data_IF_077492124967
#
_entry.id   IF_077492124967
#
_cell.length_a   1.000
_cell.length_b   1.000
_cell.length_c   1.000
_cell.angle_alpha   90.00
_cell.angle_beta   90.00
_cell.angle_gamma   90.00
#
_symmetry.space_group_name_H-M   'P 1'
#
loop_
_entity.id
_entity.type
_entity.pdbx_description
1 polymer ?
#
# COMPACT_ATOMS: atom_id res chain seq x y z
N UNK A 1 -38.54 -13.07 8.82
CA UNK A 1 -39.12 -11.91 8.56
C UNK A 1 -38.85 -10.87 9.74
N UNK A 2 -37.70 -9.96 9.30
CA UNK A 2 -37.71 -9.02 10.01
C UNK A 2 -38.65 -7.82 10.42
N UNK A 3 -39.26 -7.82 11.61
CA UNK A 3 -40.33 -6.70 11.64
C UNK A 3 -39.33 -5.29 11.59
N UNK A 4 -40.68 -5.10 10.74
CA UNK A 4 -40.22 -3.34 10.29
C UNK A 4 -39.83 -2.28 11.44
N UNK A 5 -41.03 -2.73 12.69
CA UNK A 5 -41.14 -1.72 13.65
C UNK A 5 -39.75 -1.71 14.77
N UNK A 6 -38.78 -3.24 14.85
CA UNK A 6 -37.90 -3.33 15.23
C UNK A 6 -36.48 -2.72 14.50
N UNK A 7 -37.01 -2.43 13.01
CA UNK A 7 -35.72 -1.69 11.91
C UNK A 7 -36.20 0.22 12.35
N UNK A 8 -37.40 0.41 12.52
CA UNK A 8 -37.73 1.53 12.72
C UNK A 8 -37.30 2.20 14.11
N UNK A 9 -37.44 1.23 15.23
CA UNK A 9 -36.98 1.41 16.16
C UNK A 9 -35.36 1.88 16.59
N UNK A 10 -34.42 0.89 16.40
CA UNK A 10 -33.30 0.80 15.76
C UNK A 10 -32.93 2.26 15.21
N UNK A 11 -33.42 2.47 14.18
CA UNK A 11 -33.05 3.86 13.16
C UNK A 11 -33.80 4.95 13.86
N UNK A 12 -34.96 5.18 14.63
CA UNK A 12 -35.25 6.46 15.64
C UNK A 12 -33.99 6.63 16.65
N UNK A 13 -33.81 5.63 17.33
CA UNK A 13 -32.64 5.56 18.56
C UNK A 13 -31.27 5.97 18.10
N UNK A 14 -31.04 5.16 16.79
CA UNK A 14 -29.64 5.42 15.87
C UNK A 14 -29.29 6.82 15.44
N UNK A 15 -30.13 7.44 15.05
CA UNK A 15 -30.36 8.51 13.97
C UNK A 15 -30.13 9.62 14.40
N UNK A 16 -30.10 10.03 15.71
CA UNK A 16 -28.95 11.59 16.17
C UNK A 16 -27.73 11.11 16.39
N UNK A 17 -27.34 9.73 16.65
CA UNK A 17 -25.64 9.14 16.18
C UNK A 17 -25.24 8.98 15.07
N UNK A 18 -26.07 8.47 14.37
CA UNK A 18 -25.82 8.26 12.61
C UNK A 18 -25.64 9.83 11.87
N UNK A 19 -26.51 10.70 12.58
CA UNK A 19 -26.85 12.31 11.63
C UNK A 19 -25.54 12.95 12.11
N UNK A 20 -24.67 12.92 13.22
CA UNK A 20 -23.91 13.62 14.06
C UNK A 20 -22.87 12.99 12.92
N UNK A 21 -22.15 11.79 12.70
CA UNK A 21 -21.24 11.02 12.31
C UNK A 21 -21.21 11.36 10.68
N UNK A 22 -22.62 11.37 10.19
CA UNK A 22 -22.86 11.94 8.73
C UNK A 22 -22.57 13.28 8.52
N UNK A 23 -22.45 14.05 9.41
CA UNK A 23 -22.17 15.16 9.09
C UNK A 23 -20.89 15.76 9.51
N UNK A 24 -20.36 15.63 10.43
CA UNK A 24 -18.75 15.04 10.95
C UNK A 24 -17.78 14.60 9.76
N UNK A 25 -18.14 13.04 9.09
CA UNK A 25 -17.78 12.87 7.73
C UNK A 25 -18.23 13.31 6.23
N UNK A 26 -19.62 14.41 6.11
CA UNK A 26 -19.94 15.28 5.19
C UNK A 26 -18.88 16.64 5.71
N UNK A 27 -18.79 17.26 6.59
CA UNK A 27 -17.35 18.19 6.76
C UNK A 27 -16.20 17.65 6.45
N UNK A 28 -15.76 16.90 6.71
CA UNK A 28 -14.51 16.31 6.52
C UNK A 28 -13.95 15.80 5.30
N UNK A 29 -15.11 15.59 4.30
CA UNK A 29 -15.05 15.23 3.10
C UNK A 29 -15.07 16.90 2.26
N UNK A 30 -15.64 17.39 2.63
CA UNK A 30 -15.65 18.74 2.38
C UNK A 30 -14.70 19.71 2.36
N UNK A 31 -13.67 19.37 3.26
CA UNK A 31 -12.71 20.25 3.48
C UNK A 31 -11.47 19.22 2.86
N UNK A 32 -11.78 17.93 3.10
CA UNK A 32 -10.21 17.89 1.84
C UNK A 32 -10.32 17.62 0.66
N UNK A 33 -12.08 18.09 0.20
CA UNK A 33 -12.26 18.87 -1.31
C UNK A 33 -11.83 19.71 -1.45
N UNK A 34 -11.73 21.13 -0.54
CA UNK A 34 -11.46 22.36 -0.55
C UNK A 34 -9.77 22.19 -1.03
N UNK A 35 -9.22 21.35 -0.34
CA UNK A 35 -7.29 22.15 -0.10
C UNK A 35 -7.05 20.65 -0.97
N UNK A 36 -7.89 20.40 -2.28
CA UNK A 36 -7.31 19.19 -3.06
C UNK A 36 -5.86 19.56 -4.01
N UNK A 37 -4.90 19.20 -3.97
CA UNK A 37 -4.30 19.28 -5.27
C UNK A 37 -4.44 18.59 -6.18
N UNK A 38 -3.79 19.23 -7.84
CA UNK A 38 -4.42 18.76 -9.00
C UNK A 38 -4.09 16.65 -9.27
N UNK A 39 -5.27 16.14 -9.77
CA UNK A 39 -4.95 15.00 -9.95
C UNK A 39 -3.78 14.52 -10.38
N UNK A 40 -3.12 13.64 -9.72
CA UNK A 40 -1.93 12.89 -10.30
C UNK A 40 -2.22 11.51 -10.97
N UNK A 41 -1.48 11.48 -12.15
CA UNK A 41 -1.51 10.25 -12.77
C UNK A 41 -0.77 9.35 -11.67
N UNK A 42 -2.04 7.68 -11.68
CA UNK A 42 -1.44 6.10 -10.67
C UNK A 42 0.25 6.40 -10.46
N UNK A 43 0.97 5.83 -9.35
CA UNK A 43 1.77 6.29 -9.05
C UNK A 43 2.18 4.18 -9.25
N UNK A 44 3.34 3.93 -9.76
CA UNK A 44 3.55 2.56 -10.30
C UNK A 44 3.22 1.35 -9.03
N UNK A 45 3.50 2.04 -7.49
CA UNK A 45 3.79 0.95 -6.46
C UNK A 45 1.82 0.77 -6.23
N UNK A 46 0.76 2.43 -6.49
CA UNK A 46 -0.56 1.99 -5.90
C UNK A 46 -0.65 1.10 -7.30
N UNK A 47 -0.71 0.57 -8.63
CA UNK A 47 -0.52 0.39 -9.43
C UNK A 47 -0.61 -1.51 -9.38
N UNK A 48 0.35 -1.35 -8.63
CA UNK A 48 0.55 -3.15 -8.76
C UNK A 48 -0.41 -3.53 -7.25
N UNK A 49 -0.99 -2.73 -6.01
CA UNK A 49 -1.79 -2.50 -4.87
C UNK A 49 -3.14 -3.06 -6.11
N UNK A 50 -2.98 -2.43 -6.83
CA UNK A 50 -4.61 -2.57 -7.57
C UNK A 50 -4.74 -3.91 -8.79
N UNK A 51 -3.65 -4.35 -9.24
CA UNK A 51 -3.61 -5.45 -9.80
C UNK A 51 -3.43 -6.59 -8.96
N UNK A 52 -3.19 -6.42 -7.81
CA UNK A 52 -3.63 -7.80 -7.07
C UNK A 52 -4.53 -7.72 -6.70
N UNK A 53 -5.31 -6.91 -6.28
CA UNK A 53 -6.60 -6.53 -6.16
C UNK A 53 -7.99 -6.66 -6.88
N UNK A 54 -7.49 -6.42 -8.02
CA UNK A 54 -8.07 -6.58 -9.50
C UNK A 54 -8.52 -8.42 -9.51
N UNK A 55 -6.99 -9.39 -9.37
CA UNK A 55 -6.98 -10.54 -9.74
C UNK A 55 -7.57 -11.11 -8.62
N UNK A 56 -7.42 -10.72 -6.93
CA UNK A 56 -8.31 -11.25 -6.18
C UNK A 56 -10.17 -11.36 -6.53
N UNK A 57 -10.13 -9.89 -6.53
CA UNK A 57 -11.71 -9.83 -7.00
C UNK A 57 -12.46 -10.65 -8.01
N UNK A 58 -11.53 -10.77 -9.44
CA UNK A 58 -11.83 -12.05 -10.18
C UNK A 58 -12.30 -12.99 -10.11
N UNK A 59 -10.71 -13.39 -9.41
CA UNK A 59 -10.44 -14.69 -8.74
C UNK A 59 -12.10 -15.02 -7.91
N UNK A 60 -11.80 -14.24 -6.30
CA UNK A 60 -13.40 -14.07 -6.15
C UNK A 60 -14.54 -14.68 -6.37
N UNK A 61 -14.84 -13.73 -7.51
CA UNK A 61 -15.73 -13.36 -7.99
C UNK A 61 -16.26 -14.81 -9.20
N UNK A 62 -15.10 -15.25 -9.72
CA UNK A 62 -15.55 -16.32 -10.63
C UNK A 62 -15.51 -17.46 -9.58
N UNK A 63 -14.77 -17.06 -8.45
CA UNK A 63 -15.30 -18.80 -7.36
C UNK A 63 -16.35 -18.85 -6.46
N UNK A 64 -17.31 -17.55 -6.41
CA UNK A 64 -18.48 -16.91 -6.48
C UNK A 64 -19.68 -17.86 -7.05
N UNK A 65 -19.25 -17.85 -8.39
CA UNK A 65 -20.19 -18.35 -9.67
C UNK A 65 -21.02 -19.60 -9.01
N UNK A 66 -22.14 -20.14 -8.99
CA UNK A 66 -22.71 -21.12 -9.17
C UNK A 66 -22.46 -22.63 -9.93
N UNK A 67 -22.35 -23.24 -9.41
CA UNK A 67 -21.90 -25.19 -9.86
C UNK A 67 -22.55 -25.27 -11.27
N UNK A 68 -24.05 -24.13 -11.69
CA UNK A 68 -24.68 -24.91 -13.11
C UNK A 68 -24.03 -23.83 -14.08
N UNK A 69 -23.23 -23.15 -13.72
CA UNK A 69 -22.42 -22.45 -14.70
C UNK A 69 -21.29 -23.18 -15.24
N UNK A 70 -21.49 -24.28 -14.67
CA UNK A 70 -20.38 -24.83 -15.31
C UNK A 70 -18.27 -24.21 -15.21
N UNK A 71 -18.72 -23.39 -15.03
CA UNK A 71 -17.11 -22.07 -14.29
C UNK A 71 -16.13 -22.81 -13.27
N UNK A 72 -17.24 -22.98 -12.32
CA UNK A 72 -16.65 -22.96 -11.20
C UNK A 72 -16.16 -24.65 -10.69
N UNK A 73 -15.02 -24.99 -10.90
CA UNK A 73 -15.02 -26.31 -10.53
C UNK A 73 -14.81 -26.98 -8.84
N UNK A 74 -14.55 -26.02 -7.74
CA UNK A 74 -14.61 -25.89 -6.25
C UNK A 74 -16.03 -25.24 -5.66
N UNK A 75 -17.11 -25.24 -7.04
CA UNK A 75 -18.30 -25.43 -6.01
C UNK A 75 -18.84 -26.14 -5.28
N UNK A 76 -19.63 -25.95 -4.28
CA UNK A 76 -19.89 -26.74 -3.19
C UNK A 76 -21.28 -27.40 -4.13
N UNK A 77 -21.03 -29.08 -3.50
CA UNK A 77 -22.25 -29.93 -4.45
C UNK A 77 -23.57 -29.41 -3.91
N UNK A 78 -24.28 -29.54 -4.73
CA UNK A 78 -25.76 -29.21 -4.61
C UNK A 78 -26.39 -29.86 -3.13
N UNK A 79 -27.38 -29.31 -2.75
CA UNK A 79 -27.88 -30.08 -1.40
C UNK A 79 -28.87 -31.07 -1.97
N UNK A 80 -28.65 -31.96 -1.26
CA UNK A 80 -29.24 -33.32 -2.38
C UNK A 80 -31.12 -33.22 -2.10
N UNK A 81 -31.32 -32.46 -0.83
CA UNK A 81 -32.76 -31.86 -0.64
C UNK A 81 -33.66 -31.37 -1.73
N UNK A 82 -32.59 -30.14 -2.43
CA UNK A 82 -32.90 -29.49 -3.18
C UNK A 82 -32.98 -30.16 -4.65
N UNK A 83 -31.84 -30.79 -4.93
CA UNK A 83 -31.79 -31.71 -6.05
C UNK A 83 -33.25 -32.94 -6.43
N UNK A 84 -33.52 -33.73 -5.38
CA UNK A 84 -34.29 -34.30 -5.33
C UNK A 84 -35.46 -33.70 -5.22
N UNK A 85 -36.17 -32.89 -5.39
CA UNK A 85 -36.99 -31.80 -4.36
C UNK A 85 -37.77 -32.44 -3.59
N UNK A 86 -37.15 -33.22 -2.19
CA UNK A 86 -37.44 -34.09 -1.52
C UNK A 86 -37.64 -33.08 -0.44
N UNK A 87 -38.33 -33.64 1.14
CA UNK A 87 -38.25 -32.78 2.56
C UNK A 87 -37.72 -33.39 3.13
N UNK A 88 -37.27 -32.82 4.33
CA UNK A 88 -36.44 -33.22 5.49
C UNK A 88 -36.83 -34.42 6.17
N UNK A 89 -37.92 -34.78 5.85
CA UNK A 89 -38.79 -36.29 7.06
C UNK A 89 -38.81 -37.01 5.77
N UNK A 90 -37.85 -36.97 4.23
CA UNK A 90 -38.84 -38.11 3.80
C UNK A 90 -37.50 -39.55 4.07
N UNK A 91 -37.87 -40.21 3.67
CA UNK A 91 -37.12 -42.01 4.53
C UNK A 91 -35.85 -41.81 3.46
N UNK A 92 -34.79 -42.25 3.98
CA UNK A 92 -33.68 -42.14 3.91
C UNK A 92 -33.40 -42.90 2.09
N UNK A 93 -34.20 -44.10 1.96
CA UNK A 93 -33.95 -45.24 0.98
C UNK A 93 -34.25 -44.34 0.19
N UNK A 94 -36.17 -43.54 0.23
CA UNK A 94 -36.37 -42.64 -0.85
C UNK A 94 -35.65 -41.70 -1.50
N UNK A 95 -35.03 -41.26 -0.85
CA UNK A 95 -33.83 -39.99 -0.98
C UNK A 95 -32.70 -40.26 -2.06
N UNK A 96 -32.36 -41.21 -1.31
CA UNK A 96 -30.98 -42.17 -2.03
C UNK A 96 -31.09 -42.53 -3.37
N UNK A 97 -32.67 -43.35 -3.72
CA UNK A 97 -33.42 -43.64 -4.67
C UNK A 97 -33.92 -42.86 -5.71
N UNK A 98 -33.82 -41.64 -5.47
CA UNK A 98 -34.28 -40.20 -5.91
C UNK A 98 -32.79 -39.82 -6.54
N UNK A 99 -32.14 -39.95 -5.99
CA UNK A 99 -30.42 -39.00 -6.11
C UNK A 99 -30.18 -40.37 -7.02
N UNK A 100 -29.41 -41.65 -6.66
CA UNK A 100 -29.62 -42.47 -8.09
C UNK A 100 -29.97 -42.47 -9.28
N UNK A 101 -31.60 -41.66 -9.57
CA UNK A 101 -31.72 -41.70 -10.86
C UNK A 101 -31.14 -40.30 -11.07
N UNK A 102 -30.73 -39.04 -10.39
CA UNK A 102 -29.90 -37.89 -11.06
C UNK A 102 -28.55 -38.25 -11.11
N UNK A 103 -28.32 -39.36 -10.70
CA UNK A 103 -26.42 -39.17 -10.90
C UNK A 103 -26.64 -39.84 -12.41
N UNK A 104 -24.88 -40.13 -12.95
CA UNK A 104 -24.78 -40.76 -13.97
C UNK A 104 -24.87 -41.95 -13.78
N UNK A 105 -25.32 -43.31 -15.00
CA UNK A 105 -25.81 -44.48 -14.51
C UNK A 105 -26.87 -44.64 -13.66
N UNK A 106 -27.70 -43.85 -13.50
CA UNK A 106 -28.42 -44.49 -12.21
C UNK A 106 -27.75 -45.05 -10.68
N UNK A 107 -26.86 -44.69 -10.37
CA UNK A 107 -26.08 -45.14 -9.26
C UNK A 107 -25.91 -44.08 -8.28
N UNK A 108 -25.32 -44.21 -7.22
CA UNK A 108 -24.76 -43.60 -6.01
C UNK A 108 -23.41 -43.55 -6.51
N UNK A 109 -23.04 -42.46 -6.27
CA UNK A 109 -21.54 -42.02 -5.65
C UNK A 109 -20.95 -42.29 -4.44
N UNK A 110 -19.44 -42.64 -4.60
CA UNK A 110 -19.18 -43.38 -2.90
C UNK A 110 -19.19 -42.42 -1.98
N UNK A 111 -19.22 -41.05 -2.09
CA UNK A 111 -19.80 -40.23 -1.39
C UNK A 111 -21.48 -40.07 -0.78
N UNK A 112 -21.91 -40.71 -1.86
CA UNK A 112 -23.50 -40.60 -1.60
C UNK A 112 -23.34 -41.46 -0.68
N UNK A 113 -23.12 -43.00 -0.93
CA UNK A 113 -23.05 -44.25 0.22
C UNK A 113 -22.32 -43.82 1.05
N UNK A 114 -21.63 -43.32 1.44
CA UNK A 114 -20.88 -42.68 2.81
C UNK A 114 -22.22 -42.00 3.86
N UNK A 115 -22.87 -41.01 2.98
CA UNK A 115 -23.90 -40.31 3.33
C UNK A 115 -24.95 -40.74 3.69
N UNK A 116 -25.37 -41.76 2.94
CA UNK A 116 -27.04 -43.01 3.17
C UNK A 116 -26.48 -43.36 4.32
N UNK A 117 -25.58 -43.97 4.70
CA UNK A 117 -24.58 -44.85 6.06
C UNK A 117 -24.83 -43.80 6.80
N UNK A 118 -25.14 -42.49 7.23
CA UNK A 118 -24.94 -41.33 8.14
C UNK A 118 -26.36 -40.83 8.57
N UNK A 119 -27.29 -40.84 7.29
CA UNK A 119 -28.54 -40.90 7.59
C UNK A 119 -29.59 -41.35 8.23
N UNK A 120 -29.01 -41.89 9.65
CA UNK A 120 -30.05 -42.45 10.61
C UNK A 120 -30.94 -41.98 10.88
N UNK A 121 -30.38 -40.46 11.82
CA UNK A 121 -31.62 -39.75 12.59
C UNK A 121 -31.88 -38.19 11.85
N UNK A 122 -32.76 -37.85 11.81
CA UNK A 122 -32.89 -37.17 11.20
C UNK A 122 -32.35 -35.60 12.06
N UNK A 123 -31.36 -35.47 13.34
CA UNK A 123 -30.60 -34.64 13.90
C UNK A 123 -29.46 -34.56 12.33
N UNK A 124 -28.72 -35.57 12.51
CA UNK A 124 -28.00 -35.55 11.20
C UNK A 124 -28.23 -35.11 9.79
N UNK A 125 -29.47 -34.96 9.59
CA UNK A 125 -29.96 -34.29 8.18
C UNK A 125 -29.72 -32.75 8.51
N UNK A 126 -29.92 -32.57 9.68
CA UNK A 126 -30.21 -31.28 10.07
C UNK A 126 -28.92 -30.53 10.22
N UNK A 127 -27.68 -31.33 11.15
CA UNK A 127 -26.26 -30.99 10.41
C UNK A 127 -26.07 -31.06 9.18
N UNK A 128 -26.32 -31.64 8.17
CA UNK A 128 -26.03 -32.04 6.81
C UNK A 128 -26.67 -30.28 6.56
N UNK A 129 -27.14 -29.95 6.65
CA UNK A 129 -27.83 -28.62 6.09
C UNK A 129 -27.06 -27.31 6.48
N UNK A 130 -26.46 -27.72 7.74
CA UNK A 130 -25.73 -26.49 8.74
C UNK A 130 -24.38 -26.52 7.89
N UNK A 131 -23.18 -27.65 8.14
CA UNK A 131 -22.51 -28.09 8.01
C UNK A 131 -21.76 -28.94 6.74
N UNK A 132 -22.61 -29.10 5.72
CA UNK A 132 -22.42 -29.77 4.40
C UNK A 132 -22.19 -31.51 4.26
N UNK A 133 -22.20 -31.78 3.48
CA UNK A 133 -21.82 -33.57 3.35
C UNK A 133 -19.93 -34.22 4.04
N UNK A 134 -19.42 -33.02 3.13
CA UNK A 134 -18.06 -33.46 3.91
C UNK A 134 -17.81 -33.64 5.12
N UNK A 135 -18.18 -32.49 6.11
CA UNK A 135 -18.18 -32.53 7.39
C UNK A 135 -18.38 -33.59 8.16
N UNK A 136 -19.86 -34.19 7.56
CA UNK A 136 -20.54 -35.35 8.24
C UNK A 136 -19.86 -36.61 7.80
N UNK A 137 -19.22 -37.09 6.51
CA UNK A 137 -18.71 -37.80 5.89
C UNK A 137 -17.17 -38.43 6.41
N UNK A 138 -16.45 -36.89 6.73
CA UNK A 138 -15.00 -37.13 6.74
C UNK A 138 -14.36 -36.99 8.66
N UNK A 139 -15.11 -36.49 9.18
CA UNK A 139 -14.88 -36.23 10.45
C UNK A 139 -14.88 -37.70 11.32
N UNK A 140 -13.58 -37.82 11.70
CA UNK A 140 -13.25 -38.86 12.60
C UNK A 140 -13.77 -38.92 14.22
N UNK A 141 -13.58 -37.79 14.93
CA UNK A 141 -14.38 -37.50 15.81
C UNK A 141 -15.76 -36.82 16.17
N UNK A 142 -16.46 -37.02 15.28
CA UNK A 142 -17.85 -36.37 15.66
C UNK A 142 -18.93 -37.34 16.01
N UNK A 143 -19.39 -36.67 16.59
CA UNK A 143 -20.73 -38.02 17.51
C UNK A 143 -22.06 -37.17 17.07
N UNK A 144 -23.18 -37.60 16.60
CA UNK A 144 -24.72 -36.45 16.40
C UNK A 144 -25.22 -36.32 18.26
N UNK A 145 -24.51 -36.60 19.06
CA UNK A 145 -25.34 -36.67 20.41
C UNK A 145 -24.47 -34.95 20.83
N UNK A 146 -23.48 -34.53 20.43
CA UNK A 146 -22.51 -33.52 20.76
C UNK A 146 -22.38 -32.67 19.03
N UNK A 147 -23.51 -31.93 19.05
CA UNK A 147 -23.48 -30.87 17.82
C UNK A 147 -21.68 -30.22 17.82
N UNK A 148 -21.32 -29.49 18.86
CA UNK A 148 -20.36 -29.18 19.14
C UNK A 148 -19.08 -29.52 18.55
N UNK A 149 -18.97 -30.91 18.45
CA UNK A 149 -17.57 -31.87 17.94
C UNK A 149 -17.54 -31.25 16.48
N UNK A 150 -18.93 -31.34 15.75
CA UNK A 150 -18.87 -31.08 14.28
C UNK A 150 -19.00 -29.69 14.06
N UNK A 151 -19.40 -28.75 15.02
CA UNK A 151 -18.71 -27.06 15.13
C UNK A 151 -17.24 -27.09 15.07
N UNK A 152 -16.30 -27.83 15.65
CA UNK A 152 -14.93 -27.81 16.22
C UNK A 152 -14.15 -28.08 14.77
N UNK A 153 -14.92 -29.07 14.22
CA UNK A 153 -14.33 -29.82 13.26
C UNK A 153 -14.05 -28.85 11.83
N UNK A 154 -15.78 -28.23 11.43
CA UNK A 154 -16.13 -27.68 10.92
C UNK A 154 -15.19 -26.01 10.82
N UNK A 155 -14.90 -25.31 11.91
CA UNK A 155 -14.41 -23.81 11.79
C UNK A 155 -13.16 -23.75 11.04
N UNK A 156 -11.96 -24.93 11.72
CA UNK A 156 -10.66 -24.51 11.01
C UNK A 156 -10.92 -24.72 9.65
N UNK A 157 -11.50 -25.20 8.89
CA UNK A 157 -11.17 -25.63 7.47
C UNK A 157 -11.62 -24.76 6.76
N UNK A 158 -13.25 -24.68 7.03
CA UNK A 158 -14.53 -23.82 5.85
C UNK A 158 -14.62 -22.24 6.19
N UNK A 159 -13.97 -21.87 7.40
CA UNK A 159 -14.09 -20.48 7.91
C UNK A 159 -13.13 -19.96 8.42
N UNK A 160 -11.92 -20.62 9.12
CA UNK A 160 -10.85 -19.70 9.61
C UNK A 160 -9.58 -19.74 8.25
N UNK A 161 -9.63 -20.79 7.72
CA UNK A 161 -8.88 -20.61 6.51
C UNK A 161 -9.12 -19.78 5.72
N UNK A 162 -10.14 -19.84 5.12
CA UNK A 162 -10.70 -18.93 3.74
C UNK A 162 -10.23 -16.95 4.31
N UNK A 163 -10.95 -16.96 5.53
CA UNK A 163 -10.63 -15.43 6.31
C UNK A 163 -9.00 -15.39 5.96
N UNK A 164 -8.35 -16.12 6.86
CA UNK A 164 -6.51 -16.20 7.04
C UNK A 164 -6.15 -15.92 5.58
N UNK A 165 -6.23 -16.36 4.74
CA UNK A 165 -5.77 -16.52 2.84
C UNK A 165 -6.03 -14.94 2.72
N UNK A 166 -7.75 -14.61 3.10
CA UNK A 166 -8.08 -13.47 2.67
C UNK A 166 -7.37 -12.19 3.41
N UNK A 167 -7.45 -12.18 4.89
CA UNK A 167 -6.15 -11.51 5.91
C UNK A 167 -4.85 -11.51 5.13
N UNK A 168 -4.17 -12.32 4.68
CA UNK A 168 -3.24 -12.67 4.17
C UNK A 168 -2.61 -11.67 2.80
N UNK A 169 -3.68 -11.82 1.76
CA UNK A 169 -3.91 -10.89 0.97
C UNK A 169 -3.57 -9.38 1.05
N UNK A 170 -4.87 -9.04 1.69
CA UNK A 170 -4.76 -7.68 2.38
C UNK A 170 -3.62 -7.20 2.93
N UNK A 171 -3.04 -8.09 3.79
CA UNK A 171 -2.14 -7.98 4.05
C UNK A 171 -0.50 -7.68 3.23
N UNK A 172 -0.63 -7.99 2.15
CA UNK A 172 0.35 -8.31 1.25
C UNK A 172 -0.23 -7.01 0.71
N UNK A 173 -1.48 -6.78 0.05
CA UNK A 173 -1.70 -4.73 -0.34
C UNK A 173 -1.65 -3.79 0.04
N UNK A 174 -1.49 -3.86 1.92
CA UNK A 174 -1.71 -2.86 2.71
C UNK A 174 -0.09 -2.93 2.60
N UNK A 175 1.19 -3.80 2.61
CA UNK A 175 2.63 -3.37 2.86
C UNK A 175 3.25 -2.31 2.49
N UNK A 176 3.86 -1.48 3.16
CA UNK A 176 4.40 -0.23 2.77
C UNK A 176 5.50 -0.21 1.62
N UNK A 177 6.43 -1.32 1.70
CA UNK A 177 7.24 -1.58 0.60
C UNK A 177 6.91 -2.18 -0.26
N UNK A 178 5.73 -2.68 -0.75
CA UNK A 178 5.16 -3.56 -2.14
C UNK A 178 4.24 -2.46 -2.57
N UNK A 179 3.73 -1.62 -1.88
CA UNK A 179 2.77 -0.78 -2.45
C UNK A 179 2.51 0.75 -2.31
N UNK A 180 3.47 1.12 -1.33
CA UNK A 180 3.65 2.85 -0.90
C UNK A 180 2.32 2.76 -0.13
N UNK A 181 2.94 3.90 0.20
CA UNK A 181 1.82 4.85 1.54
C UNK A 181 0.56 5.11 1.14
N UNK A 182 0.12 5.18 -0.16
CA UNK A 182 -1.73 5.22 -0.33
C UNK A 182 -1.67 3.88 0.27
N UNK A 183 -1.59 2.85 0.21
CA UNK A 183 -2.24 1.79 0.35
C UNK A 183 -2.21 1.32 2.05
N UNK A 184 -0.97 1.32 2.44
CA UNK A 184 -0.51 0.79 3.90
C UNK A 184 -1.41 1.93 5.02
N UNK A 185 -1.79 3.22 4.97
CA UNK A 185 -2.61 3.78 5.66
C UNK A 185 -3.98 3.54 6.08
N UNK A 186 -4.50 2.62 5.19
CA UNK A 186 -5.44 1.91 4.92
C UNK A 186 -5.70 0.70 6.00
N UNK A 187 -4.43 0.38 6.08
CA UNK A 187 -4.17 -1.40 6.90
C UNK A 187 -4.86 -1.61 7.88
N UNK A 188 -4.61 -0.67 9.11
CA UNK A 188 -5.62 -1.19 10.06
C UNK A 188 -7.08 -1.02 10.03
N UNK A 189 -7.72 -0.56 8.95
CA UNK A 189 -9.32 -0.16 8.97
C UNK A 189 -9.30 -1.17 7.61
N UNK A 190 -8.42 -1.74 7.07
CA UNK A 190 -9.18 -3.29 6.02
C UNK A 190 -8.68 -4.18 7.19
N UNK A 191 -7.75 -4.67 7.96
CA UNK A 191 -7.72 -5.20 8.85
C UNK A 191 -9.02 -5.66 9.56
N UNK A 192 -8.87 -4.51 10.17
CA UNK A 192 -10.09 -4.58 11.71
C UNK A 192 -11.56 -5.18 10.39
N UNK A 193 -11.66 -4.62 9.63
CA UNK A 193 -13.33 -4.95 8.53
C UNK A 193 -12.83 -6.24 8.58
N UNK A 194 -11.67 -7.07 8.08
CA UNK A 194 -11.79 -7.97 7.48
C UNK A 194 -11.73 -9.17 8.63
N UNK A 195 -11.26 -8.92 9.82
CA UNK A 195 -11.32 -9.63 11.11
C UNK A 195 -13.11 -9.37 11.85
N UNK A 196 -13.74 -8.38 11.23
CA UNK A 196 -15.28 -8.35 11.83
C UNK A 196 -15.84 -9.54 11.01
N UNK A 197 -15.38 -9.23 9.55
CA UNK A 197 -15.86 -10.65 8.53
C UNK A 197 -16.14 -11.93 9.35
N UNK A 198 -14.90 -12.24 9.47
CA UNK A 198 -14.23 -13.34 10.46
C UNK A 198 -14.97 -13.48 11.57
N UNK A 199 -14.99 -12.57 12.54
CA UNK A 199 -16.18 -12.37 13.60
C UNK A 199 -17.76 -12.87 13.18
N UNK A 200 -18.19 -12.50 12.30
CA UNK A 200 -19.45 -12.09 11.86
C UNK A 200 -19.48 -13.47 11.17
N UNK A 201 -18.99 -14.15 10.22
CA UNK A 201 -19.14 -15.61 10.30
C UNK A 201 -19.31 -16.55 11.36
N UNK A 202 -18.51 -16.73 12.04
CA UNK A 202 -18.26 -17.77 13.23
C UNK A 202 -19.19 -17.63 14.15
N UNK A 203 -19.74 -15.87 14.06
CA UNK A 203 -20.77 -16.31 14.73
C UNK A 203 -22.29 -16.84 14.46
N UNK A 204 -22.35 -16.44 13.20
CA UNK A 204 -23.55 -17.00 11.85
C UNK A 204 -23.45 -18.27 12.27
N UNK A 205 -22.40 -19.14 12.19
CA UNK A 205 -22.18 -20.35 12.13
C UNK A 205 -22.27 -21.10 13.38
N UNK A 206 -22.17 -20.71 14.50
CA UNK A 206 -21.69 -20.88 16.02
C UNK A 206 -23.52 -20.43 16.53
N UNK A 207 -24.75 -19.78 15.97
CA UNK A 207 -25.61 -19.40 15.98
C UNK A 207 -26.38 -20.06 15.29
N UNK A 208 -26.10 -20.22 14.34
CA UNK A 208 -27.50 -20.93 13.15
C UNK A 208 -28.10 -22.13 13.74
N UNK A 209 -29.44 -21.61 13.84
CA UNK A 209 -30.22 -23.29 13.76
C UNK A 209 -30.84 -23.50 12.90
N UNK A 210 -30.77 -24.73 11.87
CA UNK A 210 -31.66 -24.94 11.27
C UNK A 210 -32.97 -25.23 11.24
N UNK A 211 -33.29 -25.64 12.55
CA UNK A 211 -34.72 -26.06 13.12
C UNK A 211 -35.65 -25.29 13.51
N UNK A 212 -34.99 -23.48 13.49
CA UNK A 212 -35.74 -22.44 13.80
C UNK A 212 -36.13 -22.33 12.56
N UNK A 213 -35.34 -22.04 11.50
CA UNK A 213 -36.14 -22.08 10.15
C UNK A 213 -36.49 -22.64 9.77
N UNK A 214 -37.12 -24.29 9.87
CA UNK A 214 -38.12 -25.35 9.91
C UNK A 214 -39.32 -25.04 10.24
N UNK A 215 -39.27 -24.76 11.62
CA UNK A 215 -40.33 -24.64 12.39
C UNK A 215 -41.64 -23.28 11.95
N UNK A 216 -40.81 -22.42 11.25
CA UNK A 216 -41.32 -21.30 10.70
C UNK A 216 -41.52 -20.90 9.32
N UNK A 217 -41.02 -22.10 8.37
CA UNK A 217 -41.41 -22.57 7.22
C UNK A 217 -42.47 -23.39 7.09
N UNK A 218 -43.26 -23.16 5.58
CA UNK A 218 -44.14 -24.55 5.10
C UNK A 218 -43.80 -25.61 5.61
N UNK A 219 -44.47 -26.88 6.22
CA UNK A 219 -43.76 -28.16 6.20
C UNK A 219 -43.63 -28.52 5.02
N UNK A 220 -44.30 -27.79 3.57
CA UNK A 220 -44.01 -28.72 2.42
C UNK A 220 -42.95 -27.85 1.72
N UNK A 221 -42.18 -27.45 2.21
CA UNK A 221 -41.08 -26.47 1.75
C UNK A 221 -39.53 -27.27 1.33
N UNK A 222 -39.01 -27.05 0.69
CA UNK A 222 -37.76 -27.63 0.82
C UNK A 222 -36.66 -26.91 1.48
N UNK A 223 -35.71 -28.01 2.21
CA UNK A 223 -34.75 -27.03 2.82
C UNK A 223 -33.84 -26.29 2.34
N UNK A 224 -33.40 -25.33 2.71
CA UNK A 224 -32.58 -24.97 1.56
C UNK A 224 -31.09 -25.15 2.51
N UNK A 225 -30.02 -25.51 2.15
CA UNK A 225 -28.39 -25.58 2.81
C UNK A 225 -28.25 -24.33 3.06
N UNK A 226 -27.74 -23.84 4.46
CA UNK A 226 -26.76 -22.74 5.20
C UNK A 226 -25.46 -23.03 4.52
N UNK A 227 -25.17 -24.14 4.55
CA UNK A 227 -23.24 -24.30 4.34
C UNK A 227 -23.25 -23.95 2.86
N UNK A 228 -24.06 -24.28 2.02
CA UNK A 228 -23.56 -23.83 0.45
C UNK A 228 -24.23 -22.12 0.33
N UNK A 229 -25.38 -21.60 0.84
CA UNK A 229 -25.46 -20.19 0.91
C UNK A 229 -24.02 -19.45 1.70
N UNK A 230 -23.65 -20.15 2.83
CA UNK A 230 -22.73 -19.17 3.48
C UNK A 230 -21.57 -19.57 2.59
N UNK A 231 -21.10 -20.20 2.19
CA UNK A 231 -19.42 -20.54 1.02
C UNK A 231 -19.79 -19.86 -0.03
N UNK A 232 -20.79 -19.23 -0.82
CA UNK A 232 -21.10 -18.14 -1.80
C UNK A 232 -21.35 -16.85 -1.42
N UNK A 233 -22.30 -16.56 0.26
CA UNK A 233 -22.21 -15.09 0.47
C UNK A 233 -20.64 -14.69 0.75
N UNK A 234 -19.95 -15.43 1.77
CA UNK A 234 -18.51 -15.60 1.70
C UNK A 234 -17.95 -15.17 0.84
N UNK A 235 -17.35 -15.90 -0.04
CA UNK A 235 -16.81 -15.56 -1.40
C UNK A 235 -16.86 -14.14 -2.10
N UNK A 236 -18.64 -13.58 -1.71
CA UNK A 236 -19.28 -12.79 -2.48
C UNK A 236 -19.11 -11.58 -1.75
N UNK A 237 -18.65 -12.03 -0.43
CA UNK A 237 -18.38 -10.64 0.46
C UNK A 237 -17.27 -10.01 0.50
N UNK A 238 -16.34 -11.50 0.21
CA UNK A 238 -14.39 -11.35 -0.12
C UNK A 238 -14.22 -10.14 -1.67
N UNK A 239 -15.39 -10.64 -2.25
CA UNK A 239 -15.20 -9.83 -3.41
C UNK A 239 -15.76 -8.24 -3.54
N UNK A 240 -16.88 -8.15 -2.77
CA UNK A 240 -17.52 -6.74 -2.46
C UNK A 240 -15.98 -5.89 -1.39
N UNK A 241 -15.40 -6.56 -0.48
CA UNK A 241 -14.88 -5.92 0.26
C UNK A 241 -13.60 -5.23 -0.32
N UNK A 242 -13.17 -6.63 -1.52
CA UNK A 242 -11.64 -6.06 -2.56
C UNK A 242 -12.20 -5.39 -3.40
N UNK A 243 -13.26 -5.00 -3.60
CA UNK A 243 -13.93 -3.91 -4.89
C UNK A 243 -13.84 -2.66 -4.08
N UNK A 244 -14.28 -2.50 -3.33
CA UNK A 244 -14.37 -1.19 -2.01
C UNK A 244 -12.66 -1.18 -1.89
N UNK A 245 -11.96 -1.88 -1.24
CA UNK A 245 -10.44 -1.99 -1.14
C UNK A 245 -9.77 -0.97 -2.06
N UNK A 246 -9.95 -1.41 -3.70
CA UNK A 246 -9.15 -0.98 -4.83
C UNK A 246 -9.78 -0.22 -4.84
N UNK A 247 -11.50 0.30 -5.11
CA UNK A 247 -12.09 2.42 -5.01
C UNK A 247 -11.33 2.78 -4.41
N UNK A 248 -10.82 2.71 -2.66
CA UNK A 248 -10.73 3.57 -2.03
C UNK A 248 -8.70 3.79 -2.53
N UNK A 249 -8.34 3.07 -2.36
CA UNK A 249 -6.81 2.57 -3.21
C UNK A 249 -6.44 3.66 -3.78
N UNK A 250 -7.57 3.69 -5.23
CA UNK A 250 -7.35 4.35 -6.81
C UNK A 250 -7.67 5.40 -6.42
N UNK A 251 -9.26 5.65 -5.02
CA UNK A 251 -9.12 7.35 -5.29
C UNK A 251 -8.08 8.23 -4.59
N UNK A 252 -7.55 7.49 -2.69
CA UNK A 252 -6.90 8.07 -2.69
C UNK A 252 -5.05 8.01 -2.91
N UNK A 253 -4.84 7.34 -3.84
CA UNK A 253 -3.61 7.33 -4.54
C UNK A 253 -3.65 8.42 -6.07
N UNK A 254 -4.59 8.58 -6.49
CA UNK A 254 -4.78 9.83 -7.42
C UNK A 254 -5.28 10.86 -7.08
N UNK A 255 -5.10 11.32 -5.89
CA UNK A 255 -5.61 12.77 -4.89
C UNK A 255 -6.57 13.07 -5.20
N UNK A 256 -8.00 12.33 -5.70
CA UNK A 256 -9.28 12.40 -6.07
C UNK A 256 -10.14 12.37 -4.71
N UNK A 257 -9.69 11.68 -3.71
CA UNK A 257 -10.58 11.99 -2.51
C UNK A 257 -9.55 11.44 -1.73
N UNK A 258 -10.06 11.76 -0.08
CA UNK A 258 -8.99 11.80 1.36
C UNK A 258 -7.60 11.67 1.00
N UNK A 259 -7.63 12.58 0.32
CA UNK A 259 -6.57 13.48 0.20
C UNK A 259 -5.77 13.93 1.92
N UNK A 260 -5.21 14.07 2.35
CA UNK A 260 -4.67 14.14 3.69
C UNK A 260 -2.87 14.73 3.66
N UNK A 261 -3.33 16.01 3.71
CA UNK A 261 -1.75 16.71 3.68
C UNK A 261 -0.51 16.06 4.36
N UNK A 262 0.93 15.72 3.86
CA UNK A 262 1.66 15.20 4.93
C UNK A 262 1.98 16.11 6.26
N UNK A 263 2.33 15.12 6.92
CA UNK A 263 2.02 15.75 8.36
C UNK A 263 3.70 17.09 7.87
N UNK A 264 3.77 18.21 9.00
CA UNK A 264 5.07 18.49 8.87
C UNK A 264 6.41 17.69 9.34
N UNK A 265 6.19 17.19 10.02
CA UNK A 265 7.24 16.21 10.33
C UNK A 265 7.46 14.86 9.39
N UNK A 266 6.53 14.66 8.54
CA UNK A 266 7.15 13.51 7.58
C UNK A 266 7.69 14.62 5.61
N UNK A 267 7.11 15.86 6.37
CA UNK A 267 8.06 16.52 5.02
C UNK A 267 8.84 17.16 5.64
N UNK A 268 9.59 17.16 7.09
CA UNK A 268 10.68 17.15 7.56
C UNK A 268 11.75 16.51 7.29
N UNK A 269 11.00 14.87 7.74
CA UNK A 269 12.22 13.80 7.27
C UNK A 269 12.48 13.05 5.75
N UNK A 270 11.47 13.23 5.05
CA UNK A 270 11.47 13.64 3.43
C UNK A 270 12.34 14.56 3.03
N UNK A 271 12.25 15.80 3.16
CA UNK A 271 13.10 16.78 3.14
C UNK A 271 15.06 16.27 3.84
N UNK A 272 14.79 15.97 4.88
CA UNK A 272 16.47 15.71 5.49
C UNK A 272 16.86 14.79 4.34
N UNK A 273 16.11 13.59 4.70
CA UNK A 273 16.67 12.42 3.65
C UNK A 273 16.82 12.82 2.26
N UNK A 274 16.15 13.59 1.54
CA UNK A 274 16.56 14.01 0.35
C UNK A 274 17.94 15.18 0.01
N UNK A 275 18.02 16.22 1.04
CA UNK A 275 19.24 16.55 1.26
C UNK A 275 20.08 15.77 1.94
N UNK A 276 19.93 15.00 2.88
CA UNK A 276 21.41 14.55 3.03
C UNK A 276 21.61 13.69 1.80
N UNK A 277 20.94 12.91 1.05
CA UNK A 277 21.07 12.31 -0.12
C UNK A 277 22.01 12.95 -1.03
N UNK A 278 21.29 14.11 -1.26
CA UNK A 278 21.98 15.51 -2.48
C UNK A 278 23.19 15.79 -1.84
N UNK A 279 23.21 16.05 -0.76
CA UNK A 279 25.14 16.86 0.24
C UNK A 279 25.85 15.28 -0.03
N UNK A 280 25.34 14.06 0.69
CA UNK A 280 26.61 12.81 0.19
C UNK A 280 26.80 13.01 -1.22
N UNK A 281 25.89 13.31 -2.47
CA UNK A 281 26.40 13.20 -3.59
C UNK A 281 27.37 14.23 -4.06
N UNK A 282 27.34 15.31 -3.51
CA UNK A 282 28.01 16.37 -3.61
C UNK A 282 29.83 16.24 -2.92
N UNK A 283 29.29 15.89 -1.67
CA UNK A 283 30.37 15.77 -1.10
C UNK A 283 31.38 15.06 -1.64
N UNK A 284 31.20 13.79 -2.27
CA UNK A 284 31.84 12.77 -2.78
C UNK A 284 32.47 13.26 -3.97
N UNK A 285 31.88 14.04 -5.01
CA UNK A 285 31.89 14.99 -6.11
C UNK A 285 33.05 15.67 -5.51
N UNK A 286 33.46 16.86 -4.44
CA UNK A 286 34.45 18.02 -4.13
C UNK A 286 35.41 17.03 -3.21
N UNK A 287 35.17 15.60 -3.01
CA UNK A 287 36.32 14.67 -2.50
C UNK A 287 36.94 14.53 -3.47
N UNK A 288 36.07 13.75 -4.64
CA UNK A 288 36.83 13.09 -5.80
C UNK A 288 37.61 14.41 -6.17
N UNK A 289 36.74 15.87 -7.11
CA UNK A 289 37.73 17.11 -7.41
C UNK A 289 39.31 17.27 -6.75
N UNK A 290 39.15 16.81 -5.06
CA UNK A 290 40.18 17.59 -4.37
C UNK A 290 41.36 16.36 -4.15
N UNK A 291 40.60 15.50 -4.51
CA UNK A 291 41.95 13.77 -5.04
C UNK A 291 42.31 14.40 -6.42
N UNK A 292 41.31 14.12 -6.90
CA UNK A 292 42.19 14.49 -8.80
C UNK A 292 42.97 15.91 -8.70
N UNK A 293 42.84 17.10 -7.99
CA UNK A 293 43.72 18.33 -7.86
C UNK A 293 44.83 18.14 -7.12
N UNK A 294 44.60 17.41 -6.13
CA UNK A 294 46.27 16.66 -5.59
C UNK A 294 47.23 15.99 -6.37
N UNK A 295 46.67 15.05 -7.14
CA UNK A 295 47.17 14.16 -8.13
C UNK A 295 47.99 15.12 -9.02
N UNK A 296 47.12 15.81 -9.12
CA UNK A 296 47.42 16.57 -10.92
C UNK A 296 48.78 17.95 -10.27
N UNK A 297 48.33 17.78 -9.16
CA UNK A 297 49.87 19.04 -8.69
C UNK A 297 50.74 18.25 -8.28
N UNK A 298 50.85 16.99 -8.15
CA UNK A 298 51.95 16.07 -7.67
C UNK A 298 52.76 15.44 -8.97
N UNK A 299 51.69 15.21 -10.19
CA UNK A 299 52.35 14.68 -11.39
C UNK A 299 52.79 15.96 -11.87
N UNK A 300 54.43 16.04 -12.01
CA UNK A 300 55.15 17.06 -13.27
C UNK A 300 54.53 17.39 -14.07
N UNK A 301 54.32 15.94 -15.21
CA UNK A 301 53.49 16.17 -16.25
C UNK A 301 51.86 16.24 -16.72
N UNK A 302 51.34 16.12 -15.51
CA UNK A 302 49.92 17.06 -15.34
C UNK A 302 49.89 18.17 -15.21
N UNK A 303 50.40 18.41 -13.94
CA UNK A 303 50.77 20.38 -13.53
C UNK A 303 51.17 21.09 -14.33
N UNK A 304 52.64 20.28 -15.51
CA UNK A 304 52.73 21.14 -17.10
C UNK A 304 51.65 21.72 -18.23
N UNK A 305 50.76 20.28 -18.11
CA UNK A 305 49.55 20.94 -18.66
C UNK A 305 48.60 21.97 -18.56
N UNK A 306 48.02 22.07 -16.61
CA UNK A 306 47.31 22.40 -16.19
C UNK A 306 47.44 23.83 -16.60
N UNK A 307 49.02 23.76 -15.86
CA UNK A 307 49.48 25.25 -15.56
C UNK A 307 49.33 26.24 -17.49
N UNK A 308 49.88 24.79 -18.12
CA UNK A 308 50.02 25.49 -19.71
C UNK A 308 48.48 26.10 -20.20
N UNK A 309 47.28 25.10 -19.97
CA UNK A 309 46.04 25.63 -20.10
C UNK A 309 45.81 27.03 -19.57
N UNK A 310 45.74 27.11 -18.01
CA UNK A 310 45.62 28.13 -17.54
C UNK A 310 46.21 29.19 -18.04
N UNK A 311 47.61 29.37 -18.32
CA UNK A 311 48.59 30.53 -19.07
C UNK A 311 47.31 30.86 -20.10
N UNK A 312 47.09 29.68 -21.08
CA UNK A 312 46.92 29.99 -22.20
C UNK A 312 45.29 30.75 -22.28
N UNK A 313 44.56 30.45 -20.83
CA UNK A 313 42.95 31.00 -20.67
C UNK A 313 43.27 32.58 -20.61
N UNK A 314 44.46 33.00 -19.43
CA UNK A 314 44.71 33.93 -18.92
C UNK A 314 45.19 34.65 -19.90
N UNK A 315 46.05 34.45 -20.69
CA UNK A 315 46.13 35.19 -21.93
C UNK A 315 45.16 35.64 -22.84
N UNK A 316 44.19 34.63 -23.61
CA UNK A 316 42.95 34.96 -24.27
C UNK A 316 42.29 36.00 -23.57
N UNK A 317 42.34 36.12 -22.38
CA UNK A 317 41.11 36.90 -21.18
C UNK A 317 41.95 38.05 -21.31
N UNK A 318 43.59 38.30 -21.00
CA UNK A 318 44.06 39.53 -20.76
C UNK A 318 44.45 40.15 -22.51
N UNK A 319 44.38 39.60 -23.28
CA UNK A 319 44.31 40.00 -24.84
C UNK A 319 43.31 40.51 -25.34
N UNK A 320 42.04 40.20 -24.48
CA UNK A 320 41.13 41.25 -24.92
C UNK A 320 40.49 42.45 -23.88
N UNK A 321 41.82 43.11 -23.50
CA UNK A 321 42.19 44.20 -22.41
C UNK A 321 42.98 45.32 -23.35
N UNK A 322 44.16 44.72 -24.24
CA UNK A 322 45.25 45.15 -24.58
C UNK A 322 46.00 45.67 -26.28
N UNK A 323 44.24 45.76 -27.29
CA UNK A 323 43.92 46.67 -28.16
C UNK A 323 43.30 47.22 -28.74
N UNK A 324 42.83 48.72 -27.97
CA UNK A 324 42.23 49.32 -29.51
C UNK A 324 42.58 50.66 -29.15
N UNK A 325 43.63 50.58 -30.05
CA UNK A 325 43.43 52.00 -30.46
C UNK A 325 43.73 51.73 -32.12
N UNK A 326 42.50 52.24 -33.23
CA UNK A 326 42.20 52.34 -34.77
C UNK A 326 41.04 51.09 -34.52
N UNK A 327 39.66 51.66 -34.89
CA UNK A 327 39.20 51.48 -36.25
C UNK A 327 37.85 50.68 -35.81
N UNK A 328 36.62 51.46 -35.82
CA UNK A 328 35.27 51.24 -36.18
C UNK A 328 34.60 49.67 -35.75
N UNK A 329 33.22 49.69 -35.94
CA UNK A 329 32.59 48.74 -36.04
C UNK A 329 31.98 48.38 -34.96
N UNK A 330 31.71 48.43 -33.66
CA UNK A 330 30.38 47.37 -32.76
C UNK A 330 30.43 45.89 -33.12
N UNK A 331 31.15 45.41 -31.91
CA UNK A 331 30.64 44.13 -31.00
C UNK A 331 31.23 43.81 -29.71
N UNK A 332 30.68 43.27 -28.66
CA UNK A 332 30.40 44.20 -27.29
C UNK A 332 31.78 44.10 -26.43
N UNK A 333 31.90 44.60 -25.38
CA UNK A 333 32.93 44.87 -24.33
C UNK A 333 32.88 43.58 -23.89
N UNK A 334 34.29 42.97 -23.66
CA UNK A 334 34.55 41.67 -23.24
C UNK A 334 35.55 42.49 -22.07
N UNK A 335 34.60 42.70 -21.17
CA UNK A 335 34.88 42.34 -19.46
C UNK A 335 35.05 40.73 -18.86
N UNK A 336 35.77 40.46 -17.77
CA UNK A 336 35.89 39.08 -17.43
C UNK A 336 34.50 39.05 -16.95
N UNK A 337 34.35 37.59 -17.43
CA UNK A 337 32.52 37.13 -17.10
C UNK A 337 31.66 36.98 -16.23
N UNK A 338 32.90 37.63 -15.13
CA UNK A 338 32.39 37.45 -13.55
C UNK A 338 32.38 39.11 -13.27
N UNK A 339 32.57 40.01 -14.05
CA UNK A 339 32.05 41.20 -13.93
C UNK A 339 31.04 41.40 -14.82
N UNK A 340 30.38 40.50 -15.69
CA UNK A 340 29.18 41.21 -16.43
C UNK A 340 27.86 41.30 -15.74
N UNK A 341 27.83 42.36 -15.47
CA UNK A 341 26.41 43.35 -15.19
C UNK A 341 25.21 41.95 -14.99
N UNK A 342 25.37 41.50 -16.34
CA UNK A 342 23.97 40.03 -16.01
C UNK A 342 24.51 38.68 -15.33
N UNK A 343 25.70 38.64 -15.14
CA UNK A 343 26.15 37.28 -14.49
C UNK A 343 25.96 37.50 -13.07
N UNK A 344 26.46 39.23 -12.69
CA UNK A 344 26.29 39.80 -11.19
C UNK A 344 24.52 39.47 -10.75
N UNK A 345 23.91 40.08 -11.98
CA UNK A 345 22.56 40.39 -11.58
C UNK A 345 21.69 38.58 -11.77
N UNK A 346 22.38 37.92 -12.21
CA UNK A 346 21.71 36.62 -12.23
C UNK A 346 22.31 36.03 -11.33
N UNK A 347 23.23 35.59 -10.55
CA UNK A 347 23.61 35.50 -9.28
C UNK A 347 22.79 35.83 -8.21
N UNK A 348 22.74 37.35 -8.03
CA UNK A 348 21.50 37.68 -7.41
C UNK A 348 20.37 37.61 -7.37
N UNK A 349 19.67 37.33 -8.29
CA UNK A 349 18.35 36.98 -8.92
C UNK A 349 18.34 35.31 -8.05
N UNK A 350 19.39 34.30 -8.48
CA UNK A 350 19.41 33.07 -7.66
C UNK A 350 19.36 33.31 -6.11
N UNK A 351 20.32 34.11 -5.36
CA UNK A 351 20.70 33.84 -3.91
C UNK A 351 19.08 34.61 -4.16
N UNK A 352 18.51 35.76 -4.46
CA UNK A 352 17.34 35.99 -3.94
C UNK A 352 15.99 34.98 -3.87
N UNK A 353 16.13 34.32 -4.89
CA UNK A 353 14.86 33.23 -5.41
C UNK A 353 14.95 32.26 -4.13
N UNK A 354 16.31 31.96 -3.47
CA UNK A 354 16.26 30.84 -2.48
C UNK A 354 16.14 31.32 -1.25
N UNK A 355 15.58 32.98 -1.03
CA UNK A 355 15.00 33.86 0.02
C UNK A 355 13.63 33.54 0.33
N UNK A 356 13.08 33.75 -1.24
CA UNK A 356 11.36 33.94 -1.36
C UNK A 356 11.33 32.33 -0.81
N UNK A 357 11.89 30.76 -0.74
CA UNK A 357 11.53 30.03 0.09
C UNK A 357 10.99 29.95 1.31
N UNK A 358 10.78 31.19 2.01
CA UNK A 358 10.22 31.47 3.80
C UNK A 358 11.16 30.94 4.31
N UNK A 359 12.22 31.23 5.33
CA UNK A 359 12.90 31.60 6.33
C UNK A 359 13.86 30.89 6.19
N UNK A 360 15.41 31.79 6.08
CA UNK A 360 16.34 32.15 5.89
C UNK A 360 16.87 33.53 6.74
N UNK A 361 17.31 33.76 6.87
CA UNK A 361 18.42 35.41 7.57
C UNK A 361 18.85 35.89 6.50
N UNK A 362 18.81 37.30 6.68
CA UNK A 362 19.40 37.94 5.38
C UNK A 362 20.71 36.89 5.40
N UNK A 363 21.29 36.33 4.37
CA UNK A 363 22.29 36.15 4.49
C UNK A 363 23.29 37.01 3.79
N UNK A 364 24.19 38.14 5.17
CA UNK A 364 25.11 38.69 5.01
C UNK A 364 26.10 38.30 4.05
N UNK A 365 26.19 38.92 2.87
CA UNK A 365 27.82 38.60 1.68
C UNK A 365 28.72 38.98 2.57
N UNK A 366 28.76 40.39 3.14
CA UNK A 366 29.74 40.82 3.45
C UNK A 366 30.06 40.00 4.92
N UNK A 367 29.52 39.59 5.76
CA UNK A 367 29.98 37.99 6.77
C UNK A 367 30.39 37.00 6.57
N UNK A 368 29.87 36.53 4.83
CA UNK A 368 30.54 35.10 4.69
C UNK A 368 31.17 35.23 3.91
N UNK A 369 31.97 36.46 3.22
CA UNK A 369 33.10 36.76 2.50
C UNK A 369 34.02 37.14 4.18
N UNK A 370 33.81 37.23 5.28
CA UNK A 370 34.76 37.66 6.67
C UNK A 370 34.79 35.61 7.23
N UNK A 371 33.84 35.11 7.37
CA UNK A 371 33.97 33.78 7.73
C UNK A 371 34.60 33.09 6.58
N UNK A 372 34.42 32.99 5.19
CA UNK A 372 35.13 32.56 4.57
C UNK A 372 36.79 32.74 4.28
N UNK A 373 37.03 34.10 4.73
CA UNK A 373 38.01 34.18 4.70
C UNK A 373 39.00 33.73 6.10
N UNK A 374 38.29 34.13 6.94
CA UNK A 374 39.19 33.66 8.30
C UNK A 374 39.09 31.75 8.93
N UNK A 375 38.07 31.20 7.70
CA UNK A 375 38.18 29.74 7.58
C UNK A 375 39.21 29.58 6.39
N UNK A 376 39.11 30.11 6.09
CA UNK A 376 40.66 29.84 4.32
C UNK A 376 42.25 30.09 5.43
N UNK A 377 42.17 31.40 6.35
CA UNK A 377 43.07 31.99 6.91
C UNK A 377 43.84 30.84 7.80
N UNK A 378 42.50 30.25 9.08
CA UNK A 378 42.74 29.47 9.46
C UNK A 378 43.35 28.11 9.27
N UNK A 379 43.00 27.40 8.24
CA UNK A 379 43.60 26.25 7.19
C UNK A 379 45.08 26.73 6.91
N UNK A 380 45.02 28.22 6.06
CA UNK A 380 46.22 28.20 5.44
C UNK A 380 47.52 29.00 6.47
N UNK A 381 47.31 29.39 7.50
CA UNK A 381 47.97 29.66 8.59
C UNK A 381 48.98 29.04 9.27
N UNK A 382 48.97 27.83 9.12
CA UNK A 382 50.55 26.30 8.87
C UNK A 382 51.13 26.64 7.78
N UNK A 383 50.76 26.83 6.41
CA UNK A 383 51.47 26.63 5.04
C UNK A 383 52.36 28.06 5.11
N UNK A 384 52.43 29.06 5.73
CA UNK A 384 53.26 29.70 5.40
C UNK A 384 54.42 30.47 6.12
N UNK A 385 55.08 29.00 6.73
CA UNK A 385 56.53 29.02 7.48
C UNK A 385 56.96 28.21 7.07
N UNK A 386 57.31 27.87 6.18
CA UNK A 386 57.75 27.02 5.38
C UNK A 386 59.27 27.39 4.62
N UNK A 387 59.72 28.69 4.55
CA UNK A 387 60.32 29.11 3.54
C UNK A 387 61.24 30.37 3.96
N UNK A 388 61.82 30.79 5.22
CA UNK A 388 62.48 31.28 5.78
C UNK A 388 63.34 30.92 6.85
N UNK A 389 64.41 30.62 6.67
CA UNK A 389 65.53 29.74 7.66
C UNK A 389 66.71 29.06 7.03
N UNK A 390 67.51 29.86 6.25
CA UNK A 390 68.48 29.64 5.71
C UNK A 390 69.74 30.52 6.65
N UNK A 391 70.62 30.11 7.08
CA UNK A 391 71.10 31.33 7.67
C UNK A 391 71.83 31.05 9.67
N UNK A 392 72.70 29.72 9.24
CA UNK A 392 73.81 29.96 10.79
C UNK A 392 73.40 29.63 11.85
N UNK A 393 73.87 28.52 12.79
CA UNK A 393 75.44 28.16 13.09
C UNK A 393 75.89 28.91 14.52
N UNK A 394 76.18 27.75 15.32
CA UNK A 394 76.89 27.87 16.56
C UNK A 394 76.42 28.21 17.58
N UNK A 395 76.22 27.14 18.61
CA UNK A 395 77.14 27.44 19.46
C UNK A 395 76.59 27.37 21.63
N UNK A 396 77.06 25.99 21.83
CA UNK A 396 76.54 26.03 23.75
C UNK A 396 75.24 26.03 24.35
N UNK A 397 74.95 24.44 24.71
CA UNK A 397 75.82 24.22 25.52
C UNK A 397 75.61 24.66 27.18
N UNK A 398 74.73 23.90 27.82
CA UNK A 398 74.63 23.70 29.08
C UNK A 398 73.21 22.85 29.61
#
# INVERSE_FOLDING_TARGET
MGNYDTYKTLLIFFSPLLFRQARSLYNSLRSSLAQRPQPQPLPPPAALALNILFVTTSLFLFLSLPAWTGLNPHAPSPNIFAQTNSRLNTPTEILFTRLARLRPNNTLTSLDTQLKAKFTSPSLRKLYLRYGPETITTCPFCTPDHESTYLLYYLPLHTFLPHLLHLLITGLVTSNPLTGPSASRWRSKFTLTALSLLLLESLLVTFYNPAANIKSQNPRDIPTSFHNRLTTARLLSFTIFDALAAGTIYLAATHRFFYIPPTPAQVAEQLVATVSATLAGATAKVHAVSVVRNATVRDRGLKGRDDAYWTAVVAMEGSGSGSSSLGTSGVGECGSIWEEEEVVRAMTRVMQRRNVGGKGDVVDIGRLGVEASSYVEGITAGLERGDDGDGDGDGSGS
#
